data_IF_264441282082
#
_entry.id   IF_264441282082
#
_cell.length_a   1.000
_cell.length_b   1.000
_cell.length_c   1.000
_cell.angle_alpha   90.00
_cell.angle_beta   90.00
_cell.angle_gamma   90.00
#
_symmetry.space_group_name_H-M   'P 1'
#
loop_
_entity.id
_entity.type
_entity.pdbx_description
1 polymer ?
#
# COMPACT_ATOMS: atom_id res chain seq x y z
N UNK A 1 5.33 1.07 10.38
CA UNK A 1 5.78 2.23 9.99
C UNK A 1 6.60 1.69 8.75
N UNK A 2 7.23 2.92 7.90
CA UNK A 2 8.34 2.85 6.69
C UNK A 2 7.22 2.51 5.48
N UNK A 3 6.10 2.48 5.83
CA UNK A 3 4.72 2.42 4.34
C UNK A 3 5.49 3.38 3.09
N UNK A 4 5.00 4.57 3.35
CA UNK A 4 6.04 5.95 2.57
C UNK A 4 7.44 5.55 1.89
N UNK A 5 8.38 5.41 2.94
CA UNK A 5 9.77 5.00 2.06
C UNK A 5 9.58 3.76 1.64
N UNK A 6 8.61 2.44 1.91
CA UNK A 6 7.96 1.39 0.90
C UNK A 6 8.02 1.75 -0.75
N UNK A 7 6.96 2.72 -0.78
CA UNK A 7 5.84 2.89 -1.59
C UNK A 7 7.46 4.07 -2.37
N UNK A 8 8.06 4.96 -2.00
CA UNK A 8 9.02 5.91 -2.70
C UNK A 8 10.08 4.76 -3.24
N UNK A 9 10.69 4.02 -3.06
CA UNK A 9 11.38 2.87 -3.41
C UNK A 9 11.09 1.78 -4.80
N UNK A 10 9.44 1.38 -4.46
CA UNK A 10 8.59 0.53 -5.40
C UNK A 10 8.60 1.24 -6.50
N UNK A 11 8.18 2.51 -6.69
CA UNK A 11 8.20 3.90 -7.72
C UNK A 11 9.58 3.89 -8.26
N UNK A 12 10.29 4.14 -7.45
CA UNK A 12 12.11 4.19 -8.05
C UNK A 12 12.37 2.67 -8.91
N UNK A 13 12.15 1.62 -8.21
CA UNK A 13 12.47 0.56 -8.97
C UNK A 13 11.80 0.14 -9.94
N UNK A 14 10.51 0.27 -9.82
CA UNK A 14 9.64 0.11 -10.79
C UNK A 14 10.13 0.86 -12.60
N UNK A 15 9.81 2.12 -11.58
CA UNK A 15 10.09 2.94 -13.22
C UNK A 15 11.74 2.52 -13.78
N UNK A 16 12.53 2.83 -12.68
CA UNK A 16 13.77 1.88 -13.50
C UNK A 16 13.57 0.64 -14.68
N UNK A 17 13.29 -0.14 -14.69
CA UNK A 17 12.70 -1.27 -14.94
C UNK A 17 11.75 -0.83 -16.19
N UNK A 18 11.23 0.03 -16.45
CA UNK A 18 10.51 0.78 -17.70
C UNK A 18 8.95 1.18 -17.61
N UNK A 19 8.42 0.68 -16.55
CA UNK A 19 6.95 0.48 -15.51
C UNK A 19 6.70 2.12 -16.03
N UNK A 20 5.36 2.50 -16.12
CA UNK A 20 4.52 3.71 -15.93
C UNK A 20 3.80 3.75 -14.53
N UNK A 21 4.27 4.20 -13.55
CA UNK A 21 3.65 3.95 -11.81
C UNK A 21 2.98 4.79 -11.60
N UNK A 22 1.80 4.42 -10.86
CA UNK A 22 0.76 5.40 -10.40
C UNK A 22 1.54 5.05 -8.84
N UNK A 23 1.32 6.30 -7.67
CA UNK A 23 1.37 5.94 -6.55
C UNK A 23 0.17 7.27 -5.61
N UNK A 24 -0.13 6.48 -4.52
CA UNK A 24 -0.97 6.72 -3.72
C UNK A 24 -0.46 6.86 -2.41
N UNK A 25 0.04 8.12 -1.80
CA UNK A 25 0.51 7.97 -0.31
C UNK A 25 -0.10 9.08 0.75
N UNK A 26 0.17 8.96 2.03
CA UNK A 26 -0.34 10.11 2.94
C UNK A 26 0.72 9.70 4.05
N UNK A 27 0.40 10.97 5.09
CA UNK A 27 -0.03 12.51 4.92
C UNK A 27 0.80 13.11 3.53
N UNK A 28 1.08 14.27 3.35
CA UNK A 28 1.59 15.13 2.36
C UNK A 28 2.64 15.51 3.41
N UNK A 29 3.37 16.74 2.72
CA UNK A 29 4.22 17.08 3.17
C UNK A 29 4.18 18.81 3.07
N UNK A 30 3.83 19.16 1.88
CA UNK A 30 3.98 20.74 1.10
C UNK A 30 3.06 20.63 0.84
N UNK A 31 2.67 20.14 -0.64
CA UNK A 31 1.25 20.14 -1.53
C UNK A 31 0.98 19.01 -1.28
N UNK A 32 -0.23 19.33 -1.64
CA UNK A 32 -1.71 18.15 -1.21
C UNK A 32 -0.82 17.24 -2.50
N UNK A 33 -0.58 17.35 -3.62
CA UNK A 33 -0.30 16.64 -4.75
C UNK A 33 0.47 15.36 -4.72
N UNK A 34 1.45 15.99 -3.87
CA UNK A 34 2.44 14.84 -3.35
C UNK A 34 1.67 13.41 -2.92
N UNK A 35 0.32 13.33 -2.60
CA UNK A 35 -0.86 12.13 -2.24
C UNK A 35 -0.88 11.49 -4.01
N UNK A 36 -1.32 11.75 -5.18
CA UNK A 36 -0.48 11.56 -6.17
C UNK A 36 0.19 11.63 -7.03
N UNK A 37 1.19 10.36 -7.66
CA UNK A 37 1.51 10.73 -8.63
C UNK A 37 1.61 9.91 -9.29
N UNK A 38 2.33 10.12 -10.72
CA UNK A 38 1.78 8.95 -12.28
C UNK A 38 3.25 9.41 -13.00
N UNK A 39 4.24 8.13 -12.71
CA UNK A 39 5.19 8.59 -13.59
C UNK A 39 6.30 9.59 -12.47
N UNK A 40 6.16 9.60 -11.40
CA UNK A 40 7.16 10.14 -10.50
C UNK A 40 6.13 11.36 -10.40
N UNK A 41 6.14 12.11 -11.24
CA UNK A 41 5.55 13.53 -11.30
C UNK A 41 3.72 13.44 -10.35
N UNK A 42 4.01 14.81 -9.70
CA UNK A 42 2.43 14.89 -9.06
C UNK A 42 1.49 15.15 -9.79
N UNK A 43 0.25 14.82 -9.75
CA UNK A 43 -0.97 14.77 -10.46
C UNK A 43 -1.30 16.54 -10.78
N UNK A 44 -1.83 17.34 -11.73
CA UNK A 44 -1.98 18.12 -12.05
C UNK A 44 -3.29 18.99 -10.94
N UNK A 45 -3.29 20.32 -11.07
CA UNK A 45 -4.21 20.60 -10.42
C UNK A 45 -5.57 20.35 -11.00
N UNK A 46 -5.34 20.38 -12.59
CA UNK A 46 -6.47 20.32 -13.67
C UNK A 46 -6.91 18.93 -13.51
N UNK A 47 -6.34 17.91 -12.94
CA UNK A 47 -6.66 16.31 -13.40
C UNK A 47 -7.10 16.06 -11.81
N UNK A 48 -6.62 17.12 -10.54
CA UNK A 48 -6.98 16.42 -9.21
C UNK A 48 -8.80 17.59 -9.45
N UNK A 49 -8.70 18.37 -9.92
CA UNK A 49 -10.24 19.19 -9.91
C UNK A 49 -10.77 18.35 -10.47
N UNK A 50 -11.21 17.54 -12.02
CA UNK A 50 -11.78 17.04 -12.41
C UNK A 50 -11.94 15.69 -12.05
N UNK A 51 -11.11 15.17 -11.39
CA UNK A 51 -11.20 14.19 -10.21
C UNK A 51 -12.42 14.26 -8.78
N UNK A 52 -12.27 15.23 -8.40
CA UNK A 52 -13.40 15.71 -7.52
C UNK A 52 -14.53 16.21 -7.63
N UNK A 53 -14.48 16.89 -8.67
CA UNK A 53 -15.41 17.50 -9.31
C UNK A 53 -16.60 15.68 -9.75
N UNK A 54 -15.79 15.01 -10.10
CA UNK A 54 -16.64 13.43 -10.87
C UNK A 54 -16.94 12.66 -9.64
N UNK A 55 -15.87 12.57 -8.99
CA UNK A 55 -16.59 11.37 -7.45
C UNK A 55 -17.25 12.48 -6.46
N UNK A 56 -17.69 13.91 -6.41
CA UNK A 56 -18.47 14.80 -5.93
C UNK A 56 -19.75 14.23 -6.60
N UNK A 57 -20.09 14.35 -7.93
CA UNK A 57 -21.17 14.06 -8.79
C UNK A 57 -21.85 12.79 -8.26
N UNK A 58 -20.43 12.00 -8.36
CA UNK A 58 -21.25 10.34 -8.19
C UNK A 58 -21.61 9.94 -6.71
N UNK A 59 -20.98 10.58 -5.51
CA UNK A 59 -21.57 10.54 -4.38
C UNK A 59 -22.75 11.14 -4.37
N UNK A 60 -23.27 11.99 -4.91
CA UNK A 60 -24.80 12.61 -4.51
C UNK A 60 -24.77 12.80 -3.06
N UNK A 61 -26.42 12.68 -2.52
CA UNK A 61 -26.34 12.73 -1.13
C UNK A 61 -25.30 12.41 0.10
N UNK A 62 -24.42 11.33 0.15
CA UNK A 62 -24.02 10.56 0.74
C UNK A 62 -22.70 11.44 0.98
N UNK A 63 -21.92 10.98 2.49
CA UNK A 63 -20.54 11.93 2.48
C UNK A 63 -19.48 10.93 3.11
N UNK A 64 -18.28 10.99 2.68
CA UNK A 64 -17.25 10.14 2.56
C UNK A 64 -16.46 10.96 3.54
N UNK A 65 -15.33 10.15 3.85
CA UNK A 65 -14.22 10.92 4.88
C UNK A 65 -13.44 11.38 4.35
N UNK A 66 -12.52 12.32 4.87
CA UNK A 66 -11.32 13.03 3.97
C UNK A 66 -10.53 12.07 3.04
N UNK A 67 -10.07 10.72 4.04
CA UNK A 67 -8.88 9.85 3.53
C UNK A 67 -9.95 9.26 1.92
N UNK A 68 -11.56 8.37 2.40
CA UNK A 68 -11.97 7.97 1.68
C UNK A 68 -11.95 9.29 -0.18
N UNK A 69 -12.57 10.23 0.12
CA UNK A 69 -12.79 10.97 -1.08
C UNK A 69 -11.17 10.97 -2.07
N UNK A 70 -10.19 10.87 -1.08
CA UNK A 70 -8.85 10.80 -1.95
C UNK A 70 -8.47 9.81 -2.17
N UNK A 71 -9.16 8.72 -1.84
CA UNK A 71 -8.84 7.36 -2.48
C UNK A 71 -9.53 7.21 -3.36
N UNK A 72 -10.65 7.90 -3.87
CA UNK A 72 -11.35 7.75 -5.08
C UNK A 72 -10.78 8.61 -6.09
N UNK A 73 -10.25 9.87 -5.84
CA UNK A 73 -9.76 10.64 -6.62
C UNK A 73 -8.52 10.01 -7.30
N UNK A 74 -7.40 8.94 -6.41
CA UNK A 74 -6.42 8.63 -7.02
C UNK A 74 -6.54 7.79 -7.90
N UNK A 75 -7.76 6.80 -7.48
CA UNK A 75 -8.38 6.07 -8.49
C UNK A 75 -8.76 6.27 -9.84
N UNK A 76 -9.46 7.06 -9.34
CA UNK A 76 -10.41 7.81 -11.20
C UNK A 76 -9.24 8.92 -11.90
N UNK A 77 -7.87 8.64 -11.24
CA UNK A 77 -6.65 9.67 -11.58
C UNK A 77 -5.89 8.79 -12.53
N UNK A 78 -6.10 7.47 -11.55
CA UNK A 78 -5.17 6.64 -12.40
C UNK A 78 -6.18 5.61 -13.43
N UNK A 79 -7.29 5.79 -13.26
CA UNK A 79 -8.07 4.73 -14.54
C UNK A 79 -7.96 5.81 -15.77
N UNK A 80 -7.62 7.47 -16.00
CA UNK A 80 -6.88 8.24 -17.11
C UNK A 80 -6.04 7.88 -17.30
N UNK A 81 -5.06 7.82 -16.55
CA UNK A 81 -3.10 7.86 -16.86
C UNK A 81 -2.90 6.26 -17.21
N UNK A 82 -4.04 5.22 -16.89
CA UNK A 82 -3.45 3.84 -17.31
C UNK A 82 -2.20 3.68 -16.85
N UNK A 83 -1.65 3.80 -15.61
CA UNK A 83 -0.24 2.99 -15.46
C UNK A 83 -0.63 1.08 -15.49
N UNK A 84 1.07 1.15 -15.67
CA UNK A 84 0.86 -0.96 -15.44
C UNK A 84 1.18 -1.02 -14.51
N UNK A 85 1.48 -0.31 -13.18
CA UNK A 85 1.68 -0.60 -12.05
C UNK A 85 1.26 0.22 -11.05
N UNK A 86 -0.04 0.59 -10.14
CA UNK A 86 -0.70 1.48 -9.01
C UNK A 86 0.14 0.76 -7.88
N UNK A 87 0.66 1.75 -7.25
CA UNK A 87 0.82 1.56 -5.91
C UNK A 87 0.26 2.34 -4.66
N UNK A 88 -0.80 1.16 -3.54
CA UNK A 88 -1.45 2.20 -2.72
C UNK A 88 -0.66 1.83 -1.65
N UNK A 89 -0.48 3.19 -0.66
CA UNK A 89 -0.13 3.19 0.60
C UNK A 89 -1.91 3.38 1.66
N UNK A 90 -1.76 2.24 2.27
CA UNK A 90 -2.78 2.42 3.52
C UNK A 90 -2.77 3.48 4.54
N UNK A 91 -3.62 4.69 4.59
CA UNK A 91 -3.74 5.29 5.81
C UNK A 91 -3.56 4.99 6.87
N UNK A 92 -4.46 4.13 7.19
CA UNK A 92 -4.38 3.63 8.89
C UNK A 92 -5.45 1.75 8.51
N UNK A 93 -4.40 1.19 9.67
CA UNK A 93 -4.68 -0.68 9.82
C UNK A 93 -4.57 -1.15 8.90
N UNK A 94 -5.80 -1.69 7.47
CA UNK A 94 -5.70 -2.29 6.65
C UNK A 94 -7.27 -2.90 6.36
N UNK A 95 -7.54 -3.66 6.89
CA UNK A 95 -9.23 -4.45 6.50
C UNK A 95 -9.65 -3.43 6.30
N UNK A 96 -10.45 -2.55 7.21
CA UNK A 96 -10.89 -1.46 6.82
C UNK A 96 -10.87 0.11 6.11
N UNK A 97 -9.20 -0.32 5.76
CA UNK A 97 -8.71 1.27 5.36
C UNK A 97 -10.03 1.32 3.37
N UNK A 98 -10.10 2.39 3.31
CA UNK A 98 -10.62 3.03 2.12
C UNK A 98 -9.87 2.00 0.52
N UNK A 99 -8.79 1.89 0.84
CA UNK A 99 -7.22 1.34 0.11
C UNK A 99 -7.43 0.24 -0.12
N UNK A 100 -8.16 -0.47 0.57
CA UNK A 100 -7.79 -1.79 0.95
C UNK A 100 -9.76 -2.49 -0.29
N UNK A 101 -10.56 -1.49 -0.94
CA UNK A 101 -11.46 -1.99 -1.71
C UNK A 101 -10.47 -2.42 -3.11
N UNK A 102 -9.44 -1.83 -3.39
CA UNK A 102 -8.90 -2.47 -4.76
C UNK A 102 -8.30 -3.64 -4.23
N UNK A 103 -8.40 -5.13 -5.00
CA UNK A 103 -7.51 -6.50 -4.88
C UNK A 103 -6.24 -6.10 -5.39
N UNK A 104 -5.80 -5.69 -4.41
CA UNK A 104 -3.98 -5.87 -5.18
C UNK A 104 -3.34 -7.25 -5.05
N UNK A 105 -2.73 -7.37 -6.70
CA UNK A 105 -2.00 -8.64 -6.94
C UNK A 105 -0.87 -9.09 -6.31
N UNK A 106 -0.05 -7.83 -4.96
CA UNK A 106 0.48 -8.27 -4.22
C UNK A 106 0.37 -7.49 -2.90
N UNK A 107 0.29 -8.16 -2.11
CA UNK A 107 0.07 -6.97 -0.51
C UNK A 107 1.68 -7.10 0.43
N UNK A 108 1.92 -6.01 0.80
CA UNK A 108 2.90 -5.70 1.94
C UNK A 108 2.79 -5.57 3.09
N UNK A 109 2.82 -6.19 3.88
CA UNK A 109 3.26 -5.41 5.78
C UNK A 109 4.29 -5.18 6.04
N UNK A 110 4.59 -3.67 5.75
CA UNK A 110 6.19 -3.33 6.18
C UNK A 110 6.49 -4.12 7.34
N UNK A 111 5.88 -3.41 8.19
CA UNK A 111 5.85 -3.75 9.77
C UNK A 111 4.98 -3.60 10.39
N UNK A 112 5.14 -4.52 11.48
CA UNK A 112 3.74 -3.99 13.33
C UNK A 112 4.80 -2.95 14.11
N UNK A 113 3.98 -2.51 14.64
CA UNK A 113 4.54 -1.72 16.01
C UNK A 113 2.77 -1.43 16.56
N UNK A 114 3.53 -1.45 17.80
CA UNK A 114 2.03 -0.55 18.83
C UNK A 114 2.06 0.52 18.21
N UNK A 115 1.33 0.83 17.46
CA UNK A 115 0.91 2.27 17.32
C UNK A 115 -0.49 2.23 16.78
N UNK A 116 -1.52 3.43 17.21
CA UNK A 116 -3.01 3.98 16.55
C UNK A 116 -3.83 2.69 17.46
N UNK A 117 -3.32 2.17 18.75
CA UNK A 117 -4.05 1.54 19.94
C UNK A 117 -5.67 1.41 20.03
N UNK A 118 -5.65 2.93 19.97
CA UNK A 118 -6.77 2.87 20.45
C UNK A 118 -8.20 2.64 19.00
N UNK A 119 -7.65 2.37 17.96
CA UNK A 119 -8.30 2.12 16.78
C UNK A 119 -8.37 0.49 15.95
N UNK A 120 -6.37 0.21 16.36
CA UNK A 120 -6.41 -1.28 15.62
C UNK A 120 -6.42 -2.55 17.17
N UNK A 121 -6.18 -1.69 18.22
CA UNK A 121 -6.83 -2.90 19.41
C UNK A 121 -4.72 -2.89 20.09
N UNK A 122 -5.34 -3.35 21.32
CA UNK A 122 -4.20 -2.76 22.24
C UNK A 122 -2.67 -3.79 21.82
N UNK A 123 -2.49 -4.97 21.75
CA UNK A 123 -1.51 -5.72 21.10
C UNK A 123 -0.94 -5.67 19.74
N UNK A 124 0.17 -6.85 19.77
CA UNK A 124 0.30 -7.16 18.31
C UNK A 124 -0.47 -7.69 17.38
N UNK A 125 -0.98 -8.58 18.15
CA UNK A 125 -2.01 -9.88 17.30
C UNK A 125 -2.88 -8.89 16.97
N UNK A 126 -3.67 -8.17 17.40
CA UNK A 126 -4.88 -7.21 17.16
C UNK A 126 -4.31 -6.38 16.04
N UNK A 127 -3.40 -5.66 16.04
CA UNK A 127 -2.82 -4.79 15.25
C UNK A 127 -2.19 -5.65 13.92
N UNK A 128 -1.81 -6.82 14.16
CA UNK A 128 -1.44 -7.79 12.97
C UNK A 128 -2.97 -8.02 12.24
N UNK A 129 -3.84 -8.53 12.91
CA UNK A 129 -5.22 -8.85 12.42
C UNK A 129 -5.80 -7.80 11.16
N UNK A 130 -5.76 -6.93 11.55
CA UNK A 130 -6.36 -5.35 11.17
C UNK A 130 -5.11 -5.02 10.13
N UNK A 131 -3.80 -5.49 10.13
CA UNK A 131 -2.62 -5.36 9.07
C UNK A 131 -3.07 -6.28 7.70
N UNK A 132 -3.26 -7.53 7.91
CA UNK A 132 -3.24 -8.65 7.11
C UNK A 132 -4.88 -8.95 6.59
N UNK A 133 -5.35 -8.23 6.87
CA UNK A 133 -6.99 -7.80 6.48
C UNK A 133 -6.71 -7.29 4.73
N UNK A 134 -5.81 -7.08 4.10
CA UNK A 134 -5.37 -6.63 2.71
C UNK A 134 -4.99 -7.81 2.09
N UNK A 135 -4.76 -8.70 2.84
CA UNK A 135 -4.23 -10.19 1.88
C UNK A 135 -5.44 -10.99 1.59
N UNK A 136 -4.93 -11.29 0.02
CA UNK A 136 -5.96 -11.72 -1.06
C UNK A 136 -5.87 -13.41 -1.17
N UNK A 137 -7.31 -14.25 -1.28
CA UNK A 137 -6.47 -15.86 -1.32
C UNK A 137 -5.69 -15.58 -2.56
N UNK A 138 -4.85 -16.66 -1.94
CA UNK A 138 -3.85 -17.21 -3.70
C UNK A 138 -2.82 -16.71 -3.72
N UNK A 139 -3.12 -15.09 -3.35
CA UNK A 139 -2.23 -13.81 -4.18
C UNK A 139 -0.96 -13.61 -2.61
N UNK A 140 0.31 -13.38 -3.34
CA UNK A 140 1.25 -12.96 -2.76
C UNK A 140 1.24 -12.00 -1.76
N UNK A 141 1.93 -12.78 -0.35
CA UNK A 141 1.62 -11.49 0.62
C UNK A 141 3.27 -11.62 1.67
N UNK A 142 3.69 -10.42 1.60
CA UNK A 142 5.01 -10.03 1.64
C UNK A 142 4.86 -8.81 3.03
N UNK A 143 6.02 -9.72 4.44
CA UNK A 143 5.94 -9.45 5.44
C UNK A 143 7.34 -9.42 5.97
N UNK A 144 7.84 -7.55 6.15
CA UNK A 144 9.11 -7.02 6.06
C UNK A 144 9.69 -7.18 7.14
N UNK A 145 9.39 -8.03 8.13
CA UNK A 145 10.04 -8.37 9.20
C UNK A 145 10.19 -9.74 9.62
N UNK A 146 11.54 -10.23 10.49
CA UNK A 146 11.64 -11.70 10.87
C UNK A 146 10.33 -12.22 11.24
N UNK A 147 9.43 -11.45 11.94
CA UNK A 147 8.56 -12.61 13.21
C UNK A 147 7.15 -11.61 13.11
N UNK A 148 6.26 -11.90 12.46
CA UNK A 148 4.81 -11.62 12.15
C UNK A 148 4.28 -12.06 13.18
N UNK A 149 3.59 -11.31 13.85
CA UNK A 149 2.06 -12.04 14.65
C UNK A 149 1.48 -13.33 14.03
N UNK A 150 1.43 -13.84 14.89
CA UNK A 150 0.51 -15.35 14.84
C UNK A 150 -1.08 -14.91 13.89
N UNK A 151 -1.77 -13.62 14.44
CA UNK A 151 -2.68 -13.56 13.74
C UNK A 151 -2.84 -13.26 12.20
N UNK A 152 -1.37 -12.60 12.01
CA UNK A 152 -0.64 -12.52 10.12
C UNK A 152 -0.77 -13.90 9.57
N UNK A 153 -0.10 -14.97 10.29
CA UNK A 153 0.16 -16.09 9.73
C UNK A 153 -1.01 -17.01 9.60
N UNK A 154 -2.31 -16.85 10.58
CA UNK A 154 -3.12 -17.37 10.63
C UNK A 154 -4.26 -17.03 9.38
N UNK A 155 -4.14 -15.45 9.39
CA UNK A 155 -5.03 -14.60 8.15
C UNK A 155 -4.46 -15.35 7.02
N UNK A 156 -3.14 -16.01 6.70
CA UNK A 156 -2.74 -15.82 5.19
C UNK A 156 -3.24 -17.25 4.89
N UNK A 157 -2.69 -18.50 6.23
CA UNK A 157 -3.55 -19.54 6.16
C UNK A 157 -4.45 -19.67 5.65
N UNK A 158 -5.37 -19.27 6.59
CA UNK A 158 -7.00 -19.03 6.36
C UNK A 158 -7.91 -19.02 5.07
N UNK A 159 -6.58 -18.53 4.09
CA UNK A 159 -7.47 -17.49 2.99
C UNK A 159 -6.39 -18.42 1.48
N UNK A 160 -5.61 -19.13 2.11
CA UNK A 160 -4.26 -19.85 1.29
C UNK A 160 -3.76 -18.77 0.63
N UNK A 161 -2.87 -17.66 1.50
CA UNK A 161 -2.53 -16.61 0.64
C UNK A 161 -0.75 -16.83 0.70
N UNK A 162 -0.21 -16.87 -0.30
CA UNK A 162 1.17 -16.98 -0.27
C UNK A 162 2.19 -15.94 0.43
N UNK A 163 2.35 -16.20 1.70
CA UNK A 163 2.91 -15.20 2.31
C UNK A 163 4.71 -15.86 2.42
N UNK A 164 4.70 -14.65 2.10
CA UNK A 164 6.93 -14.47 2.52
C UNK A 164 7.24 -13.89 3.75
N UNK A 165 7.89 -14.32 4.35
CA UNK A 165 8.50 -13.51 5.74
C UNK A 165 10.13 -12.76 5.57
N UNK A 166 10.22 -12.28 5.44
CA UNK A 166 11.80 -11.79 5.82
C UNK A 166 12.69 -12.46 6.59
N UNK A 167 13.43 -12.62 6.31
CA UNK A 167 14.47 -13.39 7.28
C UNK A 167 14.27 -14.80 7.38
N UNK A 168 13.21 -15.50 6.49
CA UNK A 168 12.48 -16.63 6.72
C UNK A 168 13.08 -16.94 5.02
N UNK A 169 12.06 -16.56 4.23
CA UNK A 169 12.05 -16.96 2.50
C UNK A 169 12.53 -15.85 1.77
N UNK A 170 13.03 -14.75 2.07
CA UNK A 170 13.98 -13.68 1.23
C UNK A 170 15.00 -12.67 2.71
N UNK A 171 15.62 -12.18 2.64
CA UNK A 171 16.61 -11.14 2.85
C UNK A 171 17.29 -10.35 2.34
N UNK A 172 18.14 -9.46 2.21
CA UNK A 172 18.91 -8.29 1.99
C UNK A 172 19.71 -7.37 2.66
N UNK A 173 20.72 -7.61 2.18
CA UNK A 173 21.87 -7.38 2.50
C UNK A 173 22.58 -5.62 1.69
N UNK A 174 23.22 -4.87 2.80
CA UNK A 174 23.92 -3.93 1.94
C UNK A 174 25.47 -4.39 1.79
N UNK A 175 26.08 -4.09 0.99
CA UNK A 175 26.90 -4.52 0.10
C UNK A 175 27.45 -3.02 -0.44
N UNK A 176 28.58 -2.52 0.33
CA UNK A 176 29.05 -1.05 -0.18
C UNK A 176 27.90 -0.18 -1.02
N UNK A 177 28.08 0.33 -2.25
CA UNK A 177 26.61 1.40 -2.49
C UNK A 177 26.00 0.12 -3.22
N UNK A 178 25.90 -1.67 -3.26
CA UNK A 178 24.78 -2.34 -3.47
C UNK A 178 23.93 -2.54 -2.81
N UNK A 179 22.50 -3.06 -2.78
CA UNK A 179 21.91 -4.05 -2.01
C UNK A 179 21.33 -5.27 -2.81
N UNK A 180 22.21 -6.37 -2.00
CA UNK A 180 21.78 -8.09 -2.70
C UNK A 180 20.62 -8.11 -2.17
N UNK A 181 20.10 -8.76 -2.70
CA UNK A 181 18.47 -9.36 -2.52
C UNK A 181 18.95 -10.59 -2.20
N UNK A 182 18.48 -11.63 -1.68
CA UNK A 182 18.75 -13.03 -0.94
C UNK A 182 17.24 -13.74 -0.90
N UNK A 183 16.91 -14.15 -1.96
CA UNK A 183 15.55 -15.15 -1.91
C UNK A 183 15.54 -16.55 -1.95
N UNK A 184 14.75 -17.25 -1.55
CA UNK A 184 15.35 -18.66 -1.85
C UNK A 184 14.15 -19.29 -2.97
N UNK A 185 13.04 -18.26 -3.43
CA UNK A 185 12.60 -18.77 -5.11
C UNK A 185 12.00 -17.62 -5.43
N UNK A 186 12.14 -17.50 -7.23
CA UNK A 186 11.36 -16.96 -7.50
C UNK A 186 9.77 -16.15 -7.12
N UNK A 187 9.12 -15.41 -7.40
CA UNK A 187 7.93 -14.81 -6.68
C UNK A 187 6.77 -15.07 -7.98
#
# INVERSE_FOLDING_TARGET
NGKGSCVALLDAVLRANGYRVGTFTSPHLVDYRERIRVDGVMASEASLIAAFERAADALGPDSLTFFEFNTLAALLIFATAVPDVIVLEVGLGGRLDSVNVVDPDVAVVVSIGLDHMDWLGPDLESIGREKAGIFRAGRPAVFGTPEPPQSVRDRARAIDARLQVRGTDFDGRAAGARYILIGTEPI
#
